data_IF_933192486709
#
_entry.id   IF_933192486709
#
_cell.length_a   1.000
_cell.length_b   1.000
_cell.length_c   1.000
_cell.angle_alpha   90.00
_cell.angle_beta   90.00
_cell.angle_gamma   90.00
#
_symmetry.space_group_name_H-M   'P 1'
#
loop_
_entity.id
_entity.type
_entity.pdbx_description
1 polymer ?
#
# COMPACT_ATOMS: atom_id res chain seq x y z
N UNK A 1 -3.50 7.76 12.57
CA UNK A 1 -3.09 7.97 11.28
C UNK A 1 -3.11 8.42 10.52
N UNK A 2 -2.77 9.83 10.64
CA UNK A 2 -2.59 11.04 9.82
C UNK A 2 -0.67 10.73 9.15
N UNK A 3 -0.18 10.47 10.50
CA UNK A 3 1.63 10.58 11.06
C UNK A 3 1.60 9.76 9.90
N UNK A 4 1.73 8.58 9.18
CA UNK A 4 2.03 7.92 8.36
C UNK A 4 1.74 8.06 6.95
N UNK A 5 0.60 9.30 6.98
CA UNK A 5 0.24 10.07 5.78
C UNK A 5 1.60 11.17 5.15
N UNK A 6 1.94 11.93 6.50
CA UNK A 6 3.13 12.77 6.68
C UNK A 6 4.29 12.64 5.34
N UNK A 7 4.72 10.86 5.47
CA UNK A 7 6.08 10.16 4.88
C UNK A 7 5.81 10.49 3.37
N UNK A 8 4.24 10.57 3.06
CA UNK A 8 4.13 10.59 1.51
C UNK A 8 3.65 11.93 1.07
N UNK A 9 4.12 12.82 1.82
CA UNK A 9 3.47 14.79 1.52
C UNK A 9 4.68 15.35 1.88
N UNK A 10 6.07 15.12 2.30
CA UNK A 10 7.67 15.32 2.40
C UNK A 10 7.59 15.84 1.02
N UNK A 11 8.38 17.16 0.99
CA UNK A 11 9.31 18.12 -0.29
C UNK A 11 10.14 16.86 -0.90
N UNK A 12 11.41 16.26 -0.37
CA UNK A 12 12.18 15.44 -0.65
C UNK A 12 12.36 13.90 -0.09
N UNK A 13 13.07 12.77 -0.18
CA UNK A 13 13.51 11.41 -0.12
C UNK A 13 13.70 11.97 1.74
N UNK A 14 14.54 12.62 1.75
CA UNK A 14 15.65 13.05 3.27
C UNK A 14 14.31 13.56 4.03
N UNK A 15 13.59 14.31 3.83
CA UNK A 15 12.77 14.61 5.06
C UNK A 15 11.96 13.39 5.26
N UNK A 16 11.54 13.03 4.45
CA UNK A 16 10.68 11.39 4.60
C UNK A 16 11.29 10.62 5.57
N UNK A 17 12.64 10.43 4.87
CA UNK A 17 13.43 9.38 6.04
C UNK A 17 13.08 10.21 7.52
N UNK A 18 13.70 11.38 7.79
CA UNK A 18 13.70 11.56 9.20
C UNK A 18 12.34 11.57 9.82
N UNK A 19 11.01 11.69 8.66
CA UNK A 19 9.31 11.74 9.38
C UNK A 19 9.15 9.92 9.39
N UNK A 20 9.60 8.83 8.81
CA UNK A 20 9.71 7.88 8.74
C UNK A 20 10.28 7.25 10.21
N UNK A 21 11.25 7.79 10.02
CA UNK A 21 12.38 7.13 11.48
C UNK A 21 11.43 7.47 13.04
N UNK A 22 11.25 9.14 12.93
CA UNK A 22 10.23 9.53 14.10
C UNK A 22 8.95 8.61 14.49
N UNK A 23 8.57 8.39 12.95
CA UNK A 23 7.40 7.44 13.05
C UNK A 23 7.35 6.19 13.74
N UNK A 24 8.71 5.08 13.32
CA UNK A 24 9.13 4.11 14.09
C UNK A 24 9.31 3.90 15.74
N UNK A 25 10.09 5.34 15.68
CA UNK A 25 10.59 5.41 17.32
C UNK A 25 9.60 5.82 18.13
N UNK A 26 8.42 6.56 17.43
CA UNK A 26 7.23 6.16 18.23
C UNK A 26 6.05 4.95 18.43
N UNK A 27 6.41 4.09 17.31
CA UNK A 27 5.63 3.18 17.15
C UNK A 27 6.18 1.86 17.17
N UNK A 28 7.13 1.53 18.03
CA UNK A 28 8.17 0.16 17.24
C UNK A 28 7.96 -0.27 19.61
N UNK A 29 7.57 0.15 19.95
CA UNK A 29 7.37 -0.03 21.08
C UNK A 29 5.97 -0.95 21.16
N UNK A 30 4.81 -0.39 20.63
CA UNK A 30 3.37 -1.27 20.54
C UNK A 30 3.43 -2.15 19.22
N UNK A 31 3.91 -1.79 18.08
CA UNK A 31 3.74 -2.62 16.99
C UNK A 31 5.29 -2.52 16.27
N UNK A 32 6.33 -3.61 17.47
CA UNK A 32 7.65 -4.03 17.14
C UNK A 32 7.85 -4.65 15.88
N UNK A 33 6.68 -5.40 15.12
CA UNK A 33 6.74 -6.51 14.19
C UNK A 33 6.45 -5.32 12.84
N UNK A 34 5.50 -4.94 12.88
CA UNK A 34 4.79 -3.53 11.44
C UNK A 34 6.35 -2.92 11.43
N UNK A 35 6.72 -2.15 12.31
CA UNK A 35 8.01 -1.31 12.39
C UNK A 35 9.23 -2.12 11.87
N UNK A 36 9.87 -3.80 12.06
CA UNK A 36 10.48 -4.40 11.69
C UNK A 36 10.54 -4.65 10.28
N UNK A 37 8.66 -4.83 9.85
CA UNK A 37 8.44 -5.49 8.91
C UNK A 37 9.00 -4.04 7.55
N UNK A 38 8.16 -2.88 7.92
CA UNK A 38 8.63 -1.50 7.60
C UNK A 38 9.88 -1.24 7.13
N UNK A 39 10.97 -1.38 8.17
CA UNK A 39 12.19 -1.28 7.92
C UNK A 39 12.85 -2.22 6.76
N UNK A 40 12.55 -3.50 6.75
CA UNK A 40 12.77 -4.07 5.53
C UNK A 40 12.63 -3.21 4.54
N UNK A 41 11.45 -3.11 3.90
CA UNK A 41 10.84 -2.64 3.00
C UNK A 41 11.19 -1.11 2.61
N UNK A 42 11.55 -0.51 3.77
CA UNK A 42 12.17 1.03 3.81
C UNK A 42 12.55 1.41 2.00
N UNK A 43 13.63 1.29 1.65
CA UNK A 43 14.19 1.71 0.30
C UNK A 43 13.51 1.09 -0.44
N UNK A 44 12.27 0.38 -1.01
CA UNK A 44 11.03 0.22 -1.96
C UNK A 44 10.04 0.93 -1.48
N UNK A 45 9.86 1.60 -0.08
CA UNK A 45 8.77 2.21 0.27
C UNK A 45 8.66 3.72 -0.46
N UNK A 46 10.22 4.30 -0.50
CA UNK A 46 10.33 5.47 -0.89
C UNK A 46 10.77 5.83 -2.02
N UNK A 47 10.67 4.72 -2.91
CA UNK A 47 10.98 5.54 -4.22
C UNK A 47 10.66 5.58 -5.05
N UNK A 48 9.03 6.16 -4.96
CA UNK A 48 8.23 6.84 -5.51
C UNK A 48 8.71 8.41 -5.45
N UNK A 49 9.36 8.89 -4.62
CA UNK A 49 9.90 10.30 -4.75
C UNK A 49 11.43 10.10 -5.52
N UNK A 50 11.48 9.03 -6.41
CA UNK A 50 12.32 9.48 -7.45
C UNK A 50 12.09 10.54 -8.85
N UNK A 51 10.22 9.95 -8.46
CA UNK A 51 9.47 10.53 -9.68
C UNK A 51 8.93 11.93 -9.74
N UNK A 52 8.17 12.55 -10.40
CA UNK A 52 7.77 13.65 -10.41
C UNK A 52 6.62 13.37 -9.53
N UNK A 53 6.08 14.77 -8.69
CA UNK A 53 5.54 15.00 -7.58
C UNK A 53 4.07 14.94 -8.05
N UNK A 54 4.01 15.37 -9.34
CA UNK A 54 2.98 15.28 -10.73
C UNK A 54 2.15 13.76 -10.21
N UNK A 55 2.96 13.10 -10.48
CA UNK A 55 2.72 11.82 -10.48
C UNK A 55 2.36 10.80 -9.00
N UNK A 56 3.01 10.91 -8.25
CA UNK A 56 3.43 10.28 -6.99
C UNK A 56 1.84 10.31 -6.18
N UNK A 57 1.13 10.45 -6.34
CA UNK A 57 -0.20 10.57 -5.67
C UNK A 57 -0.89 9.35 -6.35
N UNK A 58 -0.68 9.42 -7.75
CA UNK A 58 -1.15 7.66 -8.43
C UNK A 58 -0.17 6.68 -8.23
N UNK A 59 0.72 6.67 -7.88
CA UNK A 59 1.66 5.70 -7.37
C UNK A 59 1.20 4.99 -5.35
N UNK A 60 1.65 6.19 -4.76
CA UNK A 60 1.22 5.90 -3.11
C UNK A 60 -0.89 5.40 -2.80
N UNK A 61 -1.36 6.34 -3.95
CA UNK A 61 -2.40 6.17 -3.63
C UNK A 61 -3.12 4.24 -4.07
N UNK A 62 -3.85 4.06 -2.82
CA UNK A 62 -4.29 1.92 -2.94
C UNK A 62 -5.89 2.36 -3.68
N UNK A 63 -6.38 3.85 -4.14
CA UNK A 63 -7.79 3.38 -4.45
C UNK A 63 -7.98 2.90 -5.66
N UNK A 64 -6.87 2.86 -6.41
CA UNK A 64 -7.56 1.68 -7.98
C UNK A 64 -7.05 0.40 -7.17
N UNK A 65 -7.12 -0.20 -6.51
CA UNK A 65 -6.10 -1.41 -6.49
C UNK A 65 -7.55 -1.47 -5.48
N UNK A 66 -7.96 -1.04 -4.06
CA UNK A 66 -9.31 -1.09 -3.54
C UNK A 66 -9.95 -1.40 -4.17
N UNK A 67 -10.53 0.00 -5.23
CA UNK A 67 -11.87 0.15 -6.24
C UNK A 67 -12.02 -1.36 -6.72
N UNK A 68 -10.95 -2.22 -7.25
CA UNK A 68 -10.64 -3.10 -8.40
C UNK A 68 -11.30 -4.67 -7.17
N UNK A 69 -10.33 -4.71 -5.95
CA UNK A 69 -10.70 -5.50 -4.85
C UNK A 69 -11.81 -5.71 -4.56
N UNK A 70 -12.69 -4.44 -4.24
CA UNK A 70 -14.25 -4.35 -4.06
C UNK A 70 -14.99 -4.71 -5.16
N UNK A 71 -14.78 -4.61 -6.07
CA UNK A 71 -15.40 -5.47 -7.81
C UNK A 71 -15.62 -6.60 -7.53
N UNK A 72 -14.18 -7.32 -7.49
CA UNK A 72 -13.90 -8.19 -6.90
C UNK A 72 -14.88 -9.14 -5.71
N UNK A 73 -14.52 -9.03 -4.89
CA UNK A 73 -15.09 -9.36 -3.56
C UNK A 73 -16.81 -9.11 -3.52
N UNK A 74 -17.54 -8.36 -4.54
CA UNK A 74 -18.79 -8.23 -4.97
C UNK A 74 -19.43 -9.48 -5.32
N UNK A 75 -18.52 -9.33 -6.32
CA UNK A 75 -18.55 -10.13 -7.33
C UNK A 75 -18.61 -11.36 -7.40
N UNK A 76 -17.70 -11.64 -6.69
CA UNK A 76 -17.57 -13.10 -5.91
C UNK A 76 -18.38 -13.48 -4.52
N UNK A 77 -19.07 -12.83 -3.41
CA UNK A 77 -19.84 -12.91 -2.30
C UNK A 77 -20.83 -14.09 -2.44
N UNK A 78 -21.61 -13.92 -3.55
CA UNK A 78 -22.75 -14.74 -3.62
C UNK A 78 -22.14 -16.41 -4.77
N UNK A 79 -20.95 -16.14 -4.93
CA UNK A 79 -20.14 -18.01 -5.24
C UNK A 79 -19.75 -18.21 -4.03
N UNK A 80 -20.50 -20.00 -3.95
CA UNK A 80 -20.25 -20.39 -3.03
C UNK A 80 -18.55 -21.24 -3.34
N UNK A 81 -18.67 -21.56 -4.43
CA UNK A 81 -16.91 -22.82 -5.07
C UNK A 81 -17.11 -22.06 -6.59
N UNK A 82 -15.67 -22.40 -7.17
CA UNK A 82 -15.51 -22.42 -8.44
C UNK A 82 -14.83 -23.90 -8.84
N UNK A 83 -16.17 -24.42 -9.61
CA UNK A 83 -16.33 -26.32 -10.22
C UNK A 83 -14.42 -25.99 -10.38
N UNK A 84 -14.12 -25.42 -11.36
CA UNK A 84 -12.53 -25.44 -12.08
C UNK A 84 -11.78 -24.60 -12.06
N UNK A 85 -10.44 -24.15 -12.30
CA UNK A 85 -9.64 -22.85 -12.71
C UNK A 85 -10.42 -22.04 -13.69
N UNK A 86 -10.43 -22.37 -14.88
CA UNK A 86 -10.88 -22.22 -15.55
C UNK A 86 -12.32 -21.55 -15.78
N UNK A 87 -13.27 -22.33 -14.69
CA UNK A 87 -14.54 -21.04 -14.67
C UNK A 87 -14.09 -19.85 -13.46
N UNK A 88 -12.98 -19.93 -12.64
CA UNK A 88 -12.73 -18.41 -12.49
C UNK A 88 -11.42 -17.82 -12.89
N UNK A 89 -10.91 -17.91 -14.04
CA UNK A 89 -10.58 -17.09 -15.34
C UNK A 89 -11.38 -16.33 -15.97
N UNK A 90 -12.48 -16.86 -16.30
CA UNK A 90 -13.82 -16.60 -17.11
C UNK A 90 -14.51 -15.45 -16.23
N UNK A 91 -14.38 -16.01 -14.34
CA UNK A 91 -15.30 -15.26 -13.51
C UNK A 91 -14.04 -13.61 -13.33
N UNK A 92 -12.90 -13.88 -13.51
CA UNK A 92 -12.43 -12.49 -13.44
C UNK A 92 -12.11 -11.55 -14.59
N UNK A 93 -12.34 -12.31 -15.35
CA UNK A 93 -12.41 -12.12 -17.39
C UNK A 93 -10.91 -11.86 -17.72
N UNK A 94 -10.38 -13.12 -17.22
CA UNK A 94 -8.78 -13.40 -18.12
C UNK A 94 -9.37 -14.61 -18.67
#
# INVERSE_FOLDING_TARGET
MNEFKQIHQQANKAAAVDVLHAFYAKWDKSYNHVIRNLKDIEPDLLVFYNYPKQIRASIYSTNMIESFNNVIKRKAKPKAEFPTEQSLDTFIGI
#
